data_IF_850358353852
#
_entry.id   IF_850358353852
#
_cell.length_a   1.000
_cell.length_b   1.000
_cell.length_c   1.000
_cell.angle_alpha   90.00
_cell.angle_beta   90.00
_cell.angle_gamma   90.00
#
_symmetry.space_group_name_H-M   'P 1'
#
loop_
_entity.id
_entity.type
_entity.pdbx_description
1 polymer ?
#
# COMPACT_ATOMS: atom_id res chain seq x y z
N UNK A 1 19.58 3.85 -12.97
CA UNK A 1 20.07 4.33 -11.50
C UNK A 1 19.66 2.66 -10.90
N UNK A 2 20.71 2.18 -9.96
CA UNK A 2 20.45 0.82 -9.36
C UNK A 2 19.21 1.38 -7.96
N UNK A 3 18.76 0.55 -7.76
CA UNK A 3 17.32 0.30 -6.85
C UNK A 3 17.71 -0.32 -5.66
N UNK A 4 17.09 0.36 -4.17
CA UNK A 4 17.39 -0.47 -3.45
C UNK A 4 16.78 -2.14 -3.15
N UNK A 5 17.32 -2.90 -2.59
CA UNK A 5 16.90 -3.91 -2.20
C UNK A 5 15.85 -3.83 -1.60
N UNK A 6 15.11 -3.09 -1.03
CA UNK A 6 13.35 -3.10 -0.46
C UNK A 6 12.91 -2.67 -1.75
N UNK A 7 13.07 -1.99 -2.72
CA UNK A 7 12.52 -1.37 -3.67
C UNK A 7 12.61 -2.70 -4.78
N UNK A 8 13.36 -3.42 -4.89
CA UNK A 8 13.80 -4.97 -5.98
C UNK A 8 12.70 -5.60 -5.39
N UNK A 9 12.91 -6.19 -3.81
CA UNK A 9 11.97 -7.39 -3.14
C UNK A 9 9.90 -6.83 -3.17
N UNK A 10 10.01 -5.36 -3.51
CA UNK A 10 8.45 -4.72 -3.51
C UNK A 10 8.24 -5.14 -4.84
N UNK A 11 9.63 -5.09 -6.44
CA UNK A 11 9.34 -5.21 -7.39
C UNK A 11 8.74 -3.60 -7.85
N UNK A 12 9.10 -2.22 -6.79
CA UNK A 12 9.00 -1.22 -7.32
C UNK A 12 10.17 -0.41 -8.11
N UNK A 13 10.24 0.27 -9.24
CA UNK A 13 11.10 0.81 -9.81
C UNK A 13 11.04 2.27 -9.30
N UNK A 14 11.86 3.34 -9.59
CA UNK A 14 11.66 4.91 -9.19
C UNK A 14 10.43 5.28 -9.76
N UNK A 15 9.54 4.87 -10.89
CA UNK A 15 8.47 6.02 -10.97
C UNK A 15 7.67 5.08 -10.19
N UNK A 16 7.39 4.14 -10.18
CA UNK A 16 6.33 3.32 -8.78
C UNK A 16 6.96 4.19 -7.39
N UNK A 17 7.45 4.22 -7.24
CA UNK A 17 7.82 4.92 -5.34
C UNK A 17 7.34 6.56 -5.88
N UNK A 18 7.73 6.77 -6.81
CA UNK A 18 7.52 8.32 -7.33
C UNK A 18 6.06 8.41 -6.85
N UNK A 19 5.35 7.84 -7.55
CA UNK A 19 3.80 7.92 -7.76
C UNK A 19 3.38 7.41 -5.79
N UNK A 20 3.92 6.43 -5.14
CA UNK A 20 3.65 5.78 -4.32
C UNK A 20 3.41 7.27 -3.12
N UNK A 21 4.33 7.73 -2.99
CA UNK A 21 5.01 9.14 -2.42
C UNK A 21 3.87 10.29 -2.91
N UNK A 22 3.76 11.03 -4.50
CA UNK A 22 2.45 11.62 -4.52
C UNK A 22 1.06 10.95 -4.80
N UNK A 23 0.92 9.64 -3.99
CA UNK A 23 -0.45 9.31 -3.83
C UNK A 23 -1.00 9.78 -2.44
N UNK A 24 0.28 9.14 -1.28
CA UNK A 24 0.34 9.75 -0.11
C UNK A 24 0.16 10.89 0.03
N UNK A 25 0.98 11.85 -0.36
CA UNK A 25 0.85 13.22 -0.11
C UNK A 25 -0.55 13.35 -0.68
N UNK A 26 -0.92 13.46 -1.62
CA UNK A 26 -2.29 13.93 -2.16
C UNK A 26 -3.54 13.49 -1.31
N UNK A 27 -3.22 11.95 -0.34
CA UNK A 27 -4.30 11.88 -0.23
C UNK A 27 -4.39 12.56 1.72
N UNK A 28 -3.22 12.76 2.09
CA UNK A 28 -2.94 13.27 3.42
C UNK A 28 -2.91 14.98 3.54
N UNK A 29 -3.26 15.33 2.30
CA UNK A 29 -3.73 16.65 1.76
C UNK A 29 -5.32 16.93 1.78
N UNK A 30 -6.37 15.32 2.13
CA UNK A 30 -7.53 15.22 1.15
C UNK A 30 -7.75 14.39 2.28
N UNK A 31 -7.75 14.33 3.53
CA UNK A 31 -8.11 13.17 4.77
C UNK A 31 -9.54 13.07 5.13
N UNK A 32 -10.05 13.68 4.63
CA UNK A 32 -11.72 14.22 4.76
C UNK A 32 -12.43 13.41 3.11
N UNK A 33 -11.75 13.07 2.39
CA UNK A 33 -12.22 12.32 1.03
C UNK A 33 -11.48 11.34 0.51
N UNK A 34 -12.60 10.21 0.28
CA UNK A 34 -12.30 9.03 -0.40
C UNK A 34 -11.92 9.25 -2.02
N UNK A 35 -11.23 8.87 -2.83
CA UNK A 35 -11.21 8.81 -3.96
C UNK A 35 -11.59 7.49 -4.99
N UNK A 36 -12.30 7.20 -6.25
CA UNK A 36 -12.32 6.49 -6.68
C UNK A 36 -11.29 6.43 -7.58
N UNK A 37 -10.60 4.70 -7.89
CA UNK A 37 -10.10 4.55 -8.69
C UNK A 37 -9.76 5.12 -9.71
N UNK A 38 -10.32 5.54 -11.01
CA UNK A 38 -10.64 6.11 -12.08
C UNK A 38 -10.96 7.67 -11.67
N UNK A 39 -10.57 8.11 -10.86
CA UNK A 39 -10.24 10.03 -10.51
C UNK A 39 -8.71 9.97 -10.18
N UNK A 40 -8.18 8.75 -9.29
CA UNK A 40 -6.63 8.80 -9.17
C UNK A 40 -6.04 8.38 -10.22
N UNK A 41 -6.38 7.93 -11.45
CA UNK A 41 -5.71 7.16 -12.67
C UNK A 41 -6.06 9.07 -13.80
N UNK A 42 -7.45 9.76 -13.47
CA UNK A 42 -7.15 11.15 -13.77
C UNK A 42 -6.05 12.24 -13.48
N UNK A 43 -6.25 11.82 -11.96
CA UNK A 43 -5.18 12.93 -11.63
C UNK A 43 -3.59 12.71 -11.70
N UNK A 44 -3.22 11.80 -11.74
CA UNK A 44 -1.76 10.63 -11.98
C UNK A 44 -1.17 10.11 -13.09
N UNK A 45 -2.79 9.64 -13.71
CA UNK A 45 -2.34 9.01 -15.37
C UNK A 45 -2.23 9.84 -16.28
N UNK A 46 -1.87 11.48 -15.73
CA UNK A 46 -1.78 12.18 -17.04
C UNK A 46 -0.10 12.84 -17.04
N UNK A 47 0.61 11.79 -16.15
CA UNK A 47 1.85 12.20 -15.66
C UNK A 47 2.47 12.81 -17.48
N UNK A 48 2.93 13.60 -17.56
CA UNK A 48 4.24 14.35 -18.62
C UNK A 48 3.92 13.94 -19.99
N UNK A 49 4.16 14.86 -21.22
CA UNK A 49 4.70 14.01 -22.58
C UNK A 49 5.83 13.65 -22.55
N UNK A 50 6.51 13.37 -22.30
CA UNK A 50 7.72 12.46 -21.66
C UNK A 50 8.16 11.36 -20.81
N UNK A 51 7.26 11.09 -19.69
CA UNK A 51 7.33 9.81 -18.41
C UNK A 51 6.00 8.98 -18.66
N UNK A 52 6.53 8.01 -19.28
CA UNK A 52 5.62 6.99 -19.45
C UNK A 52 5.38 5.72 -18.05
N UNK A 53 4.40 6.74 -17.72
CA UNK A 53 3.41 6.37 -16.49
C UNK A 53 2.91 5.38 -17.20
N UNK A 54 2.95 3.54 -17.46
CA UNK A 54 1.78 2.49 -17.93
C UNK A 54 0.77 2.80 -16.60
N UNK A 55 -0.19 2.95 -16.94
CA UNK A 55 -1.43 2.52 -16.18
C UNK A 55 -1.21 0.72 -14.89
N UNK A 56 -0.57 0.59 -15.42
CA UNK A 56 0.27 -0.49 -14.72
C UNK A 56 1.07 -0.40 -13.43
N UNK A 57 1.36 0.93 -13.56
CA UNK A 57 2.43 1.35 -12.37
C UNK A 57 2.00 2.09 -11.42
N UNK A 58 0.52 2.87 -11.95
CA UNK A 58 -0.44 3.50 -10.98
C UNK A 58 -0.80 2.13 -10.24
N UNK A 59 -1.35 1.18 -10.85
CA UNK A 59 -2.07 0.13 -10.29
C UNK A 59 -1.47 -0.37 -9.19
N UNK A 60 0.10 -0.79 -9.51
CA UNK A 60 0.93 -1.16 -8.25
C UNK A 60 1.38 -0.37 -7.34
N UNK A 61 1.44 1.15 -7.53
CA UNK A 61 1.57 2.09 -6.36
C UNK A 61 0.33 2.16 -5.39
N UNK A 62 -0.73 2.14 -6.07
CA UNK A 62 -1.75 1.88 -5.47
C UNK A 62 -2.05 0.91 -4.79
N UNK A 63 -1.47 -0.74 -5.12
CA UNK A 63 -1.61 -1.80 -4.45
C UNK A 63 -0.29 -1.58 -3.15
N UNK A 64 0.85 -0.84 -3.63
CA UNK A 64 1.97 -0.86 -2.61
C UNK A 64 1.67 0.04 -1.63
N UNK A 65 0.88 0.93 -1.85
CA UNK A 65 0.62 2.15 -0.74
C UNK A 65 -0.21 1.42 0.17
N UNK A 66 -1.47 0.84 -0.42
CA UNK A 66 -2.07 0.24 0.69
C UNK A 66 -1.33 -0.73 1.89
N UNK A 67 -0.52 -1.62 0.79
CA UNK A 67 0.13 -2.67 2.06
C UNK A 67 1.08 -2.06 2.29
N UNK A 68 1.34 -0.55 2.95
CA UNK A 68 1.79 -0.20 4.21
C UNK A 68 1.07 0.69 4.88
N UNK A 69 -0.57 0.17 5.09
CA UNK A 69 -1.01 0.29 5.76
C UNK A 69 -1.63 2.06 5.97
N UNK A 70 -0.66 2.87 4.82
CA UNK A 70 -0.90 4.51 5.16
C UNK A 70 -1.93 4.80 4.66
N UNK A 71 -2.81 4.09 4.03
CA UNK A 71 -4.54 4.28 2.66
C UNK A 71 -4.61 2.65 2.74
N UNK A 72 -6.12 3.31 3.30
CA UNK A 72 -6.84 2.48 3.35
C UNK A 72 -7.92 2.56 1.73
N UNK A 73 -8.07 0.96 1.01
CA UNK A 73 -8.64 0.69 0.10
C UNK A 73 -9.79 0.19 1.01
N UNK A 74 -11.37 0.67 0.18
CA UNK A 74 -12.42 0.07 0.12
C UNK A 74 -13.15 -0.34 -1.07
N UNK A 75 -14.13 -0.93 -1.25
CA UNK A 75 -14.73 -1.38 -2.77
C UNK A 75 -16.42 -0.95 -1.55
N UNK A 76 -16.58 -0.02 -2.72
CA UNK A 76 -18.14 0.73 -2.45
C UNK A 76 -18.84 0.47 -3.75
N UNK A 77 -19.71 -0.27 -3.54
CA UNK A 77 -20.69 -0.51 -4.86
C UNK A 77 -20.34 -0.93 -6.10
N UNK A 78 -19.01 -0.48 -7.20
CA UNK A 78 -18.52 -1.48 -8.23
C UNK A 78 -17.34 -0.46 -8.46
N UNK A 79 -17.14 0.61 -7.28
CA UNK A 79 -15.63 1.16 -7.91
C UNK A 79 -14.73 0.99 -6.15
N UNK A 80 -13.29 0.60 -6.60
CA UNK A 80 -12.36 0.75 -5.59
C UNK A 80 -11.98 2.31 -4.90
N UNK A 81 -12.54 2.75 -3.81
CA UNK A 81 -11.74 3.78 -3.10
C UNK A 81 -11.14 3.60 -2.27
N UNK A 82 -9.88 4.54 -2.26
CA UNK A 82 -8.91 5.08 -1.61
C UNK A 82 -9.12 6.00 -0.40
N UNK A 83 -8.45 6.05 0.85
CA UNK A 83 -8.66 7.11 1.56
C UNK A 83 -7.25 7.04 2.53
N UNK A 84 -7.05 8.66 2.90
CA UNK A 84 -5.78 8.20 3.98
C UNK A 84 -6.51 7.58 5.12
N UNK A 85 -5.26 6.61 5.85
CA UNK A 85 -6.03 5.83 7.13
C UNK A 85 -5.11 6.48 8.37
N UNK A 86 -3.70 6.67 8.02
CA UNK A 86 -3.00 6.97 9.02
C UNK A 86 -1.52 7.36 8.49
N UNK A 87 -0.99 8.41 9.55
CA UNK A 87 0.55 8.75 9.05
C UNK A 87 1.16 7.64 9.18
N UNK A 88 1.99 7.16 8.21
CA UNK A 88 3.02 6.24 7.76
C UNK A 88 4.44 6.67 7.03
N UNK A 89 5.49 6.30 8.69
CA UNK A 89 6.91 6.75 7.93
C UNK A 89 7.14 6.81 6.60
N UNK A 90 7.84 7.46 5.82
CA UNK A 90 7.89 6.80 4.41
C UNK A 90 9.13 5.97 4.35
N UNK A 91 10.17 5.80 5.14
CA UNK A 91 11.14 5.39 5.77
C UNK A 91 10.52 3.79 5.85
N UNK A 92 9.15 3.37 6.84
CA UNK A 92 8.61 2.29 7.06
C UNK A 92 8.18 1.51 6.83
N UNK A 93 7.80 2.13 5.00
CA UNK A 93 7.17 1.51 4.09
C UNK A 93 7.96 0.22 3.97
N UNK A 94 7.36 -0.83 4.74
CA UNK A 94 7.78 -2.22 4.14
C UNK A 94 6.82 -3.07 3.60
N UNK A 95 6.54 -4.17 2.73
CA UNK A 95 5.69 -4.76 2.51
C UNK A 95 4.92 -5.31 3.74
N UNK A 96 3.75 -5.01 4.27
CA UNK A 96 3.28 -5.84 5.14
C UNK A 96 3.38 -7.15 4.71
N UNK A 97 4.78 -8.13 5.43
CA UNK A 97 4.70 -9.23 5.07
C UNK A 97 3.31 -10.14 5.09
N UNK A 98 3.03 -11.02 4.04
CA UNK A 98 1.54 -11.74 4.21
C UNK A 98 1.71 -12.26 5.68
N UNK A 99 1.04 -11.81 6.58
CA UNK A 99 0.90 -12.59 8.03
C UNK A 99 0.37 -13.85 7.46
N UNK A 100 1.58 -14.79 7.58
CA UNK A 100 1.51 -16.28 7.76
C UNK A 100 0.74 -16.03 9.20
N UNK A 101 -0.51 -16.03 9.19
CA UNK A 101 -1.25 -16.23 10.40
C UNK A 101 -1.13 -18.04 10.82
N UNK A 102 -0.28 -18.00 11.25
CA UNK A 102 0.21 -19.58 12.08
C UNK A 102 -0.46 -19.01 13.50
N UNK A 103 -1.39 -19.13 13.85
CA UNK A 103 -1.95 -18.76 14.98
C UNK A 103 -1.70 -20.25 15.95
N UNK A 104 -0.61 -20.29 16.71
CA UNK A 104 -0.41 -21.33 17.69
C UNK A 104 -0.31 -20.67 18.98
N UNK A 105 -2.20 -20.30 19.56
CA UNK A 105 -2.21 -20.24 20.34
C UNK A 105 -1.51 -20.22 22.13
N UNK A 106 -0.90 -19.68 22.83
CA UNK A 106 -0.55 -19.89 24.17
C UNK A 106 -1.75 -21.38 25.13
N UNK A 107 -1.25 -21.97 25.22
CA UNK A 107 -1.49 -22.03 26.63
C UNK A 107 -0.81 -23.38 27.45
N UNK A 108 -0.45 -23.29 28.59
CA UNK A 108 0.17 -23.48 29.62
C UNK A 108 -0.39 -25.19 30.07
N UNK A 109 0.61 -25.65 30.20
CA UNK A 109 -0.09 -27.52 31.05
C UNK A 109 0.13 -27.66 31.73
N UNK A 110 -1.39 -26.82 32.63
CA UNK A 110 -2.05 -27.19 33.77
C UNK A 110 -2.20 -29.07 34.15
N UNK A 111 -1.30 -29.31 34.66
CA UNK A 111 -1.12 -30.75 35.62
C UNK A 111 -2.58 -31.85 35.16
N UNK A 112 -2.41 -33.20 36.25
CA UNK A 112 -1.73 -34.44 36.31
C UNK A 112 -2.02 -35.38 36.32
N UNK A 113 -1.79 -36.33 36.18
CA UNK A 113 -2.76 -37.95 37.02
C UNK A 113 -1.36 -39.05 37.20
N UNK A 114 -1.43 -39.72 38.03
CA UNK A 114 -0.74 -40.99 38.13
C UNK A 114 -1.59 -42.42 37.67
N UNK A 115 -0.56 -43.24 37.11
CA UNK A 115 -0.44 -44.55 37.45
C UNK A 115 0.49 -45.11 37.29
#
# INVERSE_FOLDING_TARGET
>A
MPITKLQFEMGIDGGIESLMVALYDFLIEHQDTAYAEEELYQQFGVADPGTYIDTSHLDIALQKVVETGAVEARSVANSTYYAFHQESDKANWKPIADSDDEGEGNSEPETPTSE
#
